data_IF_708962617678
#
_entry.id   IF_708962617678
#
_cell.length_a   1.000
_cell.length_b   1.000
_cell.length_c   1.000
_cell.angle_alpha   90.00
_cell.angle_beta   90.00
_cell.angle_gamma   90.00
#
_symmetry.space_group_name_H-M   'P 1'
#
loop_
_entity.id
_entity.type
_entity.pdbx_description
1 polymer ?
#
# COMPACT_ATOMS: atom_id res chain seq x y z
N UNK A 1 -33.06 7.15 10.17
CA UNK A 1 -33.84 7.07 8.59
C UNK A 1 -32.92 5.91 7.94
N UNK A 2 -33.58 5.25 7.78
CA UNK A 2 -32.40 3.89 6.85
C UNK A 2 -32.11 4.84 5.38
N UNK A 3 -30.87 4.44 5.04
CA UNK A 3 -30.30 4.95 3.61
C UNK A 3 -30.59 4.37 2.76
N UNK A 4 -31.32 4.83 1.32
CA UNK A 4 -32.13 4.94 0.74
C UNK A 4 -31.21 3.26 -0.23
N UNK A 5 -31.68 2.69 -0.61
CA UNK A 5 -31.19 1.66 -1.43
C UNK A 5 -30.80 2.31 -2.64
N UNK A 6 -29.55 2.04 -3.18
CA UNK A 6 -29.94 2.80 -4.34
C UNK A 6 -30.48 1.16 -5.02
N UNK A 7 -31.54 1.86 -6.18
CA UNK A 7 -31.88 0.97 -6.83
C UNK A 7 -31.21 0.24 -8.39
N UNK A 8 -30.40 -0.14 -8.17
CA UNK A 8 -29.15 -0.74 -9.25
C UNK A 8 -29.80 -2.17 -9.59
N UNK A 9 -30.92 -1.92 -10.60
CA UNK A 9 -31.32 -2.93 -11.33
C UNK A 9 -30.49 -4.16 -12.45
N UNK A 10 -29.46 -3.61 -12.42
CA UNK A 10 -28.61 -3.96 -13.66
C UNK A 10 -27.69 -5.55 -12.84
N UNK A 11 -26.92 -6.36 -13.48
CA UNK A 11 -26.21 -7.20 -13.04
C UNK A 11 -25.10 -6.40 -12.09
N UNK A 12 -24.68 -6.59 -11.27
CA UNK A 12 -23.48 -5.92 -10.55
C UNK A 12 -22.55 -6.57 -9.69
N UNK A 13 -21.45 -6.20 -9.79
CA UNK A 13 -20.41 -6.94 -8.83
C UNK A 13 -19.60 -6.02 -7.72
N UNK A 14 -19.15 -6.02 -6.43
CA UNK A 14 -18.46 -4.88 -5.79
C UNK A 14 -17.50 -5.33 -5.18
N UNK A 15 -16.33 -4.70 -4.85
CA UNK A 15 -15.23 -5.21 -4.09
C UNK A 15 -15.29 -3.65 -2.81
N UNK A 16 -14.71 -4.22 -1.71
CA UNK A 16 -14.14 -3.52 -0.82
C UNK A 16 -12.41 -3.12 -0.52
N UNK A 17 -11.83 -2.43 -0.56
CA UNK A 17 -10.18 -1.97 -0.29
C UNK A 17 -10.40 -2.20 1.38
N UNK A 18 -10.16 -2.72 2.26
CA UNK A 18 -9.99 -2.35 3.61
C UNK A 18 -8.67 -1.70 4.09
N UNK A 19 -8.35 -0.94 4.21
CA UNK A 19 -7.11 -0.08 4.92
C UNK A 19 -7.59 0.19 5.94
N UNK A 20 -6.16 0.37 7.22
CA UNK A 20 -5.92 0.81 8.54
C UNK A 20 -6.29 2.51 8.72
N UNK A 21 -6.21 3.13 7.57
CA UNK A 21 -6.93 4.40 7.49
C UNK A 21 -8.06 4.70 6.89
N UNK A 22 -8.47 4.30 5.56
CA UNK A 22 -9.74 4.14 4.79
C UNK A 22 -9.78 3.00 4.28
N UNK A 23 -11.47 2.83 3.79
CA UNK A 23 -11.97 1.91 3.27
C UNK A 23 -12.86 2.73 2.08
N UNK A 24 -12.50 1.68 1.04
CA UNK A 24 -13.34 2.18 -0.13
C UNK A 24 -14.36 0.87 -0.38
N UNK A 25 -15.65 1.03 -0.77
CA UNK A 25 -16.26 0.23 -1.45
C UNK A 25 -16.74 0.54 -3.02
N UNK A 26 -16.42 -0.43 -4.19
CA UNK A 26 -16.86 -0.03 -5.81
C UNK A 26 -17.85 -0.53 -5.75
N UNK A 27 -18.68 -0.44 -6.41
CA UNK A 27 -20.12 -1.11 -7.50
C UNK A 27 -19.73 -0.81 -9.02
N UNK A 28 -19.48 -2.15 -9.19
CA UNK A 28 -19.15 -2.35 -10.71
C UNK A 28 -20.42 -3.04 -11.59
N UNK A 29 -21.33 -2.16 -12.64
CA UNK A 29 -21.90 -2.84 -13.50
C UNK A 29 -21.49 -3.98 -14.60
N UNK A 30 -22.59 -4.51 -15.07
CA UNK A 30 -21.76 -5.52 -16.04
C UNK A 30 -21.44 -4.75 -17.37
N UNK A 31 -21.62 -3.25 -17.65
CA UNK A 31 -21.26 -2.92 -18.77
C UNK A 31 -20.03 -1.81 -18.24
N UNK A 32 -19.44 -2.86 -17.82
CA UNK A 32 -18.14 -1.69 -16.65
C UNK A 32 -18.15 -0.23 -16.71
N UNK A 33 -19.58 0.15 -16.34
CA UNK A 33 -19.38 1.07 -15.41
C UNK A 33 -20.00 1.23 -13.92
N UNK A 34 -19.08 2.42 -13.38
CA UNK A 34 -19.40 2.43 -11.63
C UNK A 34 -20.65 2.52 -11.53
N UNK A 35 -21.38 2.01 -10.61
CA UNK A 35 -22.77 2.56 -10.29
C UNK A 35 -22.89 2.98 -8.56
N UNK A 36 -21.54 2.59 -8.33
CA UNK A 36 -21.51 3.53 -6.17
C UNK A 36 -20.13 3.42 -6.17
N UNK A 37 -19.64 4.19 -5.64
CA UNK A 37 -18.63 4.64 -4.76
C UNK A 37 -18.89 5.18 -3.45
N UNK A 38 -18.43 4.61 -2.19
CA UNK A 38 -18.57 4.61 -1.03
C UNK A 38 -16.86 4.59 -0.33
N UNK A 39 -16.90 5.55 0.71
CA UNK A 39 -15.88 5.52 1.55
C UNK A 39 -15.66 5.50 2.70
N UNK A 40 -15.01 5.32 3.91
CA UNK A 40 -15.25 5.28 5.46
C UNK A 40 -14.04 5.77 6.03
N UNK A 41 -13.97 5.39 7.22
CA UNK A 41 -12.71 5.16 7.68
C UNK A 41 -12.29 4.05 8.21
N UNK A 42 -10.48 3.64 8.19
CA UNK A 42 -9.89 2.20 7.97
C UNK A 42 -10.61 1.65 8.80
N UNK A 43 -10.61 0.24 8.23
CA UNK A 43 -11.34 -1.21 9.09
C UNK A 43 -10.20 -2.19 9.34
N UNK A 44 -9.29 -2.32 9.81
CA UNK A 44 -8.15 -2.57 10.48
C UNK A 44 -8.05 -3.34 11.63
N UNK A 45 -8.62 -4.28 12.38
CA UNK A 45 -9.25 -4.62 13.41
C UNK A 45 -8.32 -4.84 14.60
N UNK A 46 -6.55 -4.30 14.29
CA UNK A 46 -5.75 -4.43 15.31
C UNK A 46 -5.62 -2.81 15.52
N UNK A 47 -6.32 -1.67 14.94
CA UNK A 47 -5.96 -0.60 15.43
C UNK A 47 -7.08 0.72 15.40
N UNK A 48 -8.52 -0.24 14.86
CA UNK A 48 -10.01 0.13 14.71
C UNK A 48 -10.86 0.08 15.37
N UNK A 49 -11.17 0.46 16.82
CA UNK A 49 -12.08 0.14 16.73
C UNK A 49 -13.25 -0.29 16.33
N UNK A 50 -14.13 0.52 16.16
CA UNK A 50 -14.77 0.33 14.69
C UNK A 50 -15.32 -0.25 13.58
N UNK A 51 -14.04 -0.83 13.14
CA UNK A 51 -13.60 -1.84 11.96
C UNK A 51 -15.29 -2.76 11.75
N UNK A 52 -15.54 -3.39 12.27
CA UNK A 52 -16.85 -3.98 12.09
C UNK A 52 -18.16 -3.08 11.83
N UNK A 53 -18.14 -2.32 12.44
CA UNK A 53 -19.56 -1.28 12.23
C UNK A 53 -19.47 -0.56 10.53
N UNK A 54 -18.17 -0.11 10.93
CA UNK A 54 -17.54 0.35 9.14
C UNK A 54 -17.77 -0.46 8.59
N UNK A 55 -17.40 -1.67 8.36
CA UNK A 55 -17.16 -2.87 6.99
C UNK A 55 -18.58 -3.10 6.96
N UNK A 56 -19.60 -3.33 8.22
CA UNK A 56 -20.91 -4.10 7.83
C UNK A 56 -21.60 -2.55 7.39
N UNK A 57 -21.47 -1.39 7.77
CA UNK A 57 -22.21 -0.38 7.09
C UNK A 57 -22.12 -0.21 5.86
N UNK A 58 -21.08 -0.40 5.39
CA UNK A 58 -20.59 -1.09 3.51
C UNK A 58 -21.00 -1.55 2.76
N UNK A 59 -21.02 -2.76 3.35
CA UNK A 59 -22.00 -3.95 2.81
C UNK A 59 -23.14 -3.97 3.13
N UNK A 60 -24.10 -3.65 3.80
CA UNK A 60 -25.63 -2.91 3.51
C UNK A 60 -25.76 -1.97 2.65
N UNK A 61 -24.62 -1.44 1.96
CA UNK A 61 -25.26 -0.61 0.82
C UNK A 61 -24.85 -1.48 -0.46
N UNK A 62 -24.68 -2.44 -0.36
CA UNK A 62 -24.68 -3.75 -1.50
C UNK A 62 -26.30 -3.26 -2.08
N UNK A 63 -26.25 -2.91 -3.75
CA UNK A 63 -27.63 -3.55 -4.28
C UNK A 63 -28.24 -5.14 -4.82
N UNK A 64 -29.22 -5.02 -4.57
CA UNK A 64 -29.77 -6.65 -4.30
C UNK A 64 -29.55 -7.11 -5.24
N UNK A 65 -28.57 -6.78 -6.45
CA UNK A 65 -28.75 -7.37 -8.00
C UNK A 65 -27.25 -8.03 -7.80
N UNK A 66 -26.49 -7.26 -6.54
CA UNK A 66 -24.94 -8.10 -6.72
C UNK A 66 -24.63 -9.19 -6.78
N UNK A 67 -23.60 -9.83 -7.79
CA UNK A 67 -23.40 -11.02 -8.14
C UNK A 67 -22.52 -11.61 -7.36
N UNK A 68 -21.57 -10.82 -6.89
CA UNK A 68 -20.26 -11.11 -6.12
C UNK A 68 -19.84 -10.29 -5.71
N UNK A 69 -18.69 -10.59 -4.53
CA UNK A 69 -17.72 -9.35 -3.35
C UNK A 69 -16.34 -10.24 -3.51
N UNK A 70 -15.37 -8.95 -4.01
CA UNK A 70 -14.25 -9.57 -3.83
C UNK A 70 -13.85 -7.93 -2.49
N UNK A 71 -13.35 -8.96 -1.58
CA UNK A 71 -12.97 -8.19 -0.27
C UNK A 71 -11.32 -8.56 -0.12
N UNK A 72 -10.28 -7.06 -0.13
CA UNK A 72 -9.02 -7.44 0.39
C UNK A 72 -9.41 -6.36 1.78
N UNK A 73 -9.13 -6.69 3.34
CA UNK A 73 -9.18 -6.41 4.39
C UNK A 73 -7.72 -6.98 5.21
N UNK A 74 -7.29 -5.13 5.52
CA UNK A 74 -6.27 -5.14 6.38
C UNK A 74 -6.11 -6.50 7.65
N UNK A 75 -5.24 -6.66 7.89
CA UNK A 75 -5.12 -7.78 9.24
C UNK A 75 -5.59 -9.15 8.81
N UNK A 76 -5.85 -9.37 7.29
CA UNK A 76 -6.66 -10.73 6.95
C UNK A 76 -5.42 -11.51 7.17
N UNK A 77 -5.73 -12.50 7.87
CA UNK A 77 -4.42 -13.90 7.62
C UNK A 77 -2.92 -13.27 8.66
N UNK A 78 -3.40 -12.51 9.47
CA UNK A 78 -2.23 -11.99 10.51
C UNK A 78 -2.58 -13.07 11.42
N UNK A 79 -3.80 -13.03 12.45
CA UNK A 79 -4.02 -13.54 13.65
C UNK A 79 -5.56 -14.42 13.49
N UNK A 80 -5.60 -15.45 13.55
CA UNK A 80 -6.55 -16.58 13.65
C UNK A 80 -8.10 -16.39 14.04
N UNK A 81 -7.69 -15.93 15.79
CA UNK A 81 -8.83 -14.82 16.11
C UNK A 81 -9.84 -13.82 15.30
N UNK A 82 -9.18 -13.12 14.98
CA UNK A 82 -8.91 -11.48 13.84
C UNK A 82 -9.83 -12.24 12.48
N UNK A 83 -9.71 -13.09 12.03
CA UNK A 83 -9.41 -13.69 10.64
C UNK A 83 -11.42 -14.13 10.83
N UNK A 84 -11.28 -15.22 11.94
CA UNK A 84 -12.81 -15.75 12.49
C UNK A 84 -13.63 -14.29 12.35
N UNK A 85 -13.39 -13.16 13.25
CA UNK A 85 -14.00 -12.31 13.56
C UNK A 85 -13.88 -11.25 12.51
N UNK A 86 -13.79 -11.26 11.19
CA UNK A 86 -13.71 -10.69 9.96
C UNK A 86 -14.89 -11.47 9.37
N UNK A 87 -14.17 -13.00 8.74
CA UNK A 87 -15.11 -13.38 8.16
C UNK A 87 -16.92 -13.65 9.13
N UNK A 88 -16.69 -13.45 10.07
CA UNK A 88 -18.02 -13.77 10.65
C UNK A 88 -19.39 -12.28 10.35
N UNK A 89 -18.13 -11.22 10.79
CA UNK A 89 -19.27 -9.86 9.75
C UNK A 89 -18.93 -10.22 8.30
N UNK A 90 -18.06 -10.23 7.40
CA UNK A 90 -18.37 -11.15 6.06
C UNK A 90 -19.63 -11.73 5.73
N UNK A 91 -19.58 -12.62 6.20
CA UNK A 91 -21.00 -14.12 5.95
C UNK A 91 -21.88 -13.48 6.48
N UNK A 92 -22.12 -12.82 8.13
CA UNK A 92 -23.62 -12.48 8.42
C UNK A 92 -23.96 -11.38 7.23
N UNK A 93 -23.21 -10.64 6.84
CA UNK A 93 -23.83 -9.28 6.05
C UNK A 93 -23.97 -9.60 4.34
N UNK A 94 -22.97 -10.52 3.85
CA UNK A 94 -23.71 -10.75 2.62
C UNK A 94 -24.64 -12.11 2.29
N UNK A 95 -24.92 -12.94 3.45
CA UNK A 95 -25.62 -14.36 3.29
C UNK A 95 -25.60 -14.94 2.50
N UNK A 96 -26.54 -14.87 1.27
CA UNK A 96 -25.92 -15.97 0.20
C UNK A 96 -24.81 -15.31 -1.09
N UNK A 97 -24.94 -14.35 -1.22
CA UNK A 97 -24.34 -13.58 -2.32
C UNK A 97 -22.98 -14.45 -2.05
N UNK A 98 -22.24 -14.83 -3.39
CA UNK A 98 -20.74 -15.20 -2.92
C UNK A 98 -19.83 -14.20 -3.17
N UNK A 99 -18.55 -14.33 -2.21
CA UNK A 99 -17.71 -13.63 -1.83
C UNK A 99 -16.25 -13.83 -1.60
N UNK A 100 -14.78 -13.55 -1.73
CA UNK A 100 -13.98 -13.83 -1.94
C UNK A 100 -13.45 -13.00 -0.89
N UNK A 101 -12.36 -13.21 0.17
CA UNK A 101 -12.07 -12.80 1.12
C UNK A 101 -10.67 -12.97 1.43
N UNK A 102 -9.49 -11.66 1.04
CA UNK A 102 -8.03 -11.97 1.32
C UNK A 102 -7.79 -10.45 1.79
N UNK A 103 -6.35 -10.71 1.86
CA UNK A 103 -5.51 -9.71 2.60
C UNK A 103 -5.78 -8.84 1.92
N UNK A 104 -5.68 -7.71 2.09
CA UNK A 104 -5.44 -6.14 1.46
C UNK A 104 -4.14 -5.91 0.42
N UNK A 105 -3.09 -6.80 0.75
CA UNK A 105 -1.78 -6.85 0.16
C UNK A 105 -1.54 -7.75 -1.46
N UNK A 106 -2.41 -8.66 -0.64
CA UNK A 106 -2.67 -9.93 -1.47
C UNK A 106 -3.69 -9.16 -2.67
N UNK A 107 -4.50 -8.69 -2.19
CA UNK A 107 -5.61 -8.30 -3.28
C UNK A 107 -5.11 -7.06 -4.44
N UNK A 108 -4.04 -6.69 -3.54
CA UNK A 108 -3.47 -4.73 -4.45
C UNK A 108 -2.39 -6.32 -5.54
N UNK A 109 -1.74 -6.94 -4.75
CA UNK A 109 -0.81 -7.97 -5.65
C UNK A 109 -1.40 -8.19 -7.11
N UNK A 110 -3.08 -9.12 -6.76
CA UNK A 110 -3.63 -9.33 -7.71
C UNK A 110 -4.03 -8.30 -8.84
N UNK A 111 -4.64 -6.93 -8.18
CA UNK A 111 -4.26 -5.99 -9.03
C UNK A 111 -3.52 -5.83 -10.04
N UNK A 112 -2.46 -5.62 -9.28
CA UNK A 112 -1.05 -5.03 -10.21
C UNK A 112 -0.76 -6.37 -11.48
N UNK A 113 -0.97 -7.28 -11.00
CA UNK A 113 -0.96 -7.97 -12.27
C UNK A 113 -1.86 -8.70 -13.08
N UNK A 114 -3.13 -8.10 -13.03
CA UNK A 114 -4.27 -8.88 -13.45
C UNK A 114 -4.86 -10.25 -13.67
N UNK A 115 -3.90 -10.67 -12.15
CA UNK A 115 -4.19 -11.78 -11.51
C UNK A 115 -2.90 -12.82 -11.71
N UNK A 116 -2.19 -12.60 -12.55
CA UNK A 116 -0.87 -13.50 -13.13
C UNK A 116 -0.29 -13.51 -12.15
N UNK A 117 0.84 -14.65 -11.91
CA UNK A 117 2.11 -14.38 -10.97
C UNK A 117 2.71 -13.11 -10.98
N UNK A 118 3.25 -12.88 -9.87
CA UNK A 118 4.20 -11.63 -9.68
C UNK A 118 4.53 -11.21 -7.99
N UNK A 119 5.70 -10.35 -7.74
CA UNK A 119 5.46 -9.99 -6.67
C UNK A 119 5.63 -8.44 -6.59
N UNK A 120 4.41 -7.58 -5.62
CA UNK A 120 4.12 -6.58 -5.19
C UNK A 120 5.41 -5.91 -4.28
N UNK A 121 5.89 -5.20 -4.47
CA UNK A 121 6.68 -4.30 -3.41
C UNK A 121 6.05 -3.09 -3.23
N UNK A 122 5.42 -3.29 -1.23
CA UNK A 122 5.14 -2.40 -1.07
C UNK A 122 5.62 -1.44 0.00
N UNK A 123 6.32 -0.04 -0.33
CA UNK A 123 6.97 0.87 0.54
C UNK A 123 5.92 1.83 0.66
N UNK A 124 5.25 2.29 1.63
CA UNK A 124 4.72 3.39 2.24
C UNK A 124 5.57 3.79 3.99
N UNK A 125 4.66 3.91 4.79
CA UNK A 125 5.02 4.54 6.21
C UNK A 125 6.02 2.93 6.65
N UNK A 126 5.53 1.71 6.22
CA UNK A 126 5.77 0.57 6.47
C UNK A 126 6.12 0.09 4.98
N UNK A 127 7.33 -1.25 5.07
CA UNK A 127 7.71 -1.90 3.69
C UNK A 127 7.08 -3.46 3.84
N UNK A 128 6.91 -4.17 2.93
CA UNK A 128 6.79 -5.95 2.52
C UNK A 128 6.73 -6.01 1.03
N UNK A 129 7.14 -7.57 0.69
CA UNK A 129 6.87 -7.52 -0.44
C UNK A 129 5.73 -8.77 -0.26
N UNK A 130 5.03 -9.19 -1.30
CA UNK A 130 3.84 -10.03 -1.07
C UNK A 130 4.18 -10.67 -2.74
N UNK A 131 3.82 -11.89 -2.45
CA UNK A 131 3.81 -12.90 -3.66
C UNK A 131 3.32 -14.13 -4.13
N UNK A 132 2.34 -14.19 -5.48
CA UNK A 132 1.29 -14.75 -5.76
C UNK A 132 1.67 -15.58 -7.08
N UNK A 133 1.81 -16.99 -7.11
CA UNK A 133 1.68 -17.70 -7.97
C UNK A 133 0.22 -17.57 -8.76
N UNK A 134 -0.55 -16.64 -8.75
CA UNK A 134 -1.99 -16.41 -9.31
C UNK A 134 -2.86 -17.71 -9.43
N UNK A 135 -2.22 -19.02 -8.48
CA UNK A 135 -3.13 -20.06 -8.60
C UNK A 135 -3.30 -20.21 -6.92
N UNK A 136 -3.45 -19.26 -6.17
CA UNK A 136 -3.92 -19.38 -4.46
C UNK A 136 -2.29 -19.29 -3.90
N UNK A 137 -1.31 -19.94 -4.24
CA UNK A 137 0.17 -19.87 -3.38
C UNK A 137 0.26 -18.58 -3.48
N UNK A 138 0.58 -17.89 -2.32
CA UNK A 138 1.69 -16.56 -1.91
C UNK A 138 2.00 -16.76 -0.93
N UNK A 139 3.08 -15.54 -0.36
CA UNK A 139 4.20 -15.51 0.56
C UNK A 139 4.42 -14.28 0.09
N UNK A 140 4.52 -14.22 2.02
CA UNK A 140 4.82 -12.46 2.64
C UNK A 140 6.49 -12.75 2.68
N UNK A 141 6.93 -11.31 3.05
CA UNK A 141 8.65 -11.05 2.48
C UNK A 141 8.40 -9.68 3.64
N UNK A 142 8.61 -9.62 5.16
CA UNK A 142 8.90 -8.09 5.67
C UNK A 142 7.65 -8.21 6.03
N UNK A 143 7.40 -6.92 6.56
CA UNK A 143 6.21 -6.27 7.30
C UNK A 143 6.36 -6.89 8.62
N UNK A 144 7.18 -6.72 9.60
CA UNK A 144 7.39 -7.17 10.72
C UNK A 144 6.96 -5.71 11.63
N UNK A 145 6.62 -4.89 11.08
CA UNK A 145 7.02 -3.03 11.97
C UNK A 145 8.29 -2.63 11.77
N UNK A 146 7.78 -1.42 12.52
CA UNK A 146 9.01 -0.39 12.45
C UNK A 146 10.10 -0.64 13.42
N UNK A 147 9.48 -1.55 14.51
CA UNK A 147 10.47 -2.33 15.65
C UNK A 147 11.55 -2.92 15.31
N UNK A 148 11.79 -3.88 14.22
CA UNK A 148 12.59 -4.96 13.67
C UNK A 148 12.24 -5.53 12.39
N UNK A 149 11.61 -4.30 11.61
CA UNK A 149 11.62 -4.36 10.32
C UNK A 149 10.94 -3.08 9.44
N UNK A 150 10.55 -3.83 8.14
CA UNK A 150 10.17 -1.66 7.86
C UNK A 150 10.97 -1.55 6.90
N UNK A 151 12.18 -2.42 6.35
CA UNK A 151 13.14 -2.11 5.81
C UNK A 151 13.12 -1.72 4.16
N UNK A 152 13.57 -0.28 4.06
CA UNK A 152 13.47 0.15 2.81
C UNK A 152 11.78 1.34 2.50
N UNK A 153 11.51 1.32 3.88
CA UNK A 153 10.32 2.21 4.29
C UNK A 153 10.13 3.43 4.10
N UNK A 154 9.38 4.30 4.09
CA UNK A 154 9.65 6.04 4.19
C UNK A 154 10.22 6.24 5.88
N UNK A 155 9.04 5.27 6.56
CA UNK A 155 9.97 5.51 8.36
C UNK A 155 11.16 5.35 8.51
N UNK A 156 11.79 4.20 7.47
CA UNK A 156 13.25 4.09 8.22
C UNK A 156 14.01 4.69 7.23
N UNK A 157 13.75 5.52 6.15
CA UNK A 157 14.42 6.37 5.57
C UNK A 157 14.71 7.57 6.15
N UNK A 158 12.95 8.07 6.32
CA UNK A 158 13.05 9.14 7.20
C UNK A 158 14.23 9.00 8.68
N UNK A 159 13.85 7.75 9.49
CA UNK A 159 14.85 7.60 10.99
C UNK A 159 16.31 7.90 10.18
N UNK A 160 16.89 7.35 9.06
CA UNK A 160 18.78 7.19 8.58
C UNK A 160 18.60 8.69 8.48
N UNK A 161 17.68 9.41 7.67
CA UNK A 161 18.29 10.60 7.48
C UNK A 161 18.34 11.97 8.91
N UNK A 162 17.39 11.52 9.67
CA UNK A 162 18.04 12.30 10.99
C UNK A 162 18.71 11.38 12.24
N UNK A 163 18.96 9.97 11.69
CA UNK A 163 20.25 9.79 12.51
C UNK A 163 21.57 10.34 11.71
N UNK A 164 21.31 10.38 10.62
CA UNK A 164 22.45 11.09 9.49
C UNK A 164 22.98 12.71 10.30
N UNK A 165 21.72 13.56 10.03
CA UNK A 165 21.81 14.84 10.66
C UNK A 165 22.46 14.60 11.90
N UNK A 166 21.62 14.42 13.09
CA UNK A 166 22.18 14.06 14.69
C UNK A 166 23.71 13.70 14.33
N UNK A 167 24.49 13.19 13.81
CA UNK A 167 25.66 12.49 13.51
C UNK A 167 26.27 13.68 13.15
N UNK A 168 26.32 14.67 11.97
CA UNK A 168 27.15 16.02 11.24
C UNK A 168 26.90 16.91 12.72
N UNK A 169 25.58 17.01 13.41
CA UNK A 169 25.12 18.29 14.46
C UNK A 169 26.41 17.74 15.74
N UNK A 170 26.87 16.17 15.81
CA UNK A 170 27.23 16.00 17.02
C UNK A 170 29.29 16.06 16.45
N UNK A 171 29.45 15.46 15.12
CA UNK A 171 30.56 16.01 14.54
C UNK A 171 31.06 14.51 14.77
N UNK A 172 30.22 13.61 14.44
CA UNK A 172 30.58 12.06 14.18
C UNK A 172 30.75 11.81 12.72
N UNK A 173 30.29 12.31 12.09
CA UNK A 173 29.95 11.84 10.42
C UNK A 173 30.24 13.45 9.98
N UNK A 174 31.68 13.87 9.63
CA UNK A 174 32.05 15.30 8.59
C UNK A 174 31.79 15.07 7.56
N UNK A 175 32.11 13.71 6.35
CA UNK A 175 31.95 13.35 5.14
C UNK A 175 30.90 13.82 4.49
N UNK A 176 29.45 13.77 5.32
CA UNK A 176 28.37 13.52 4.73
C UNK A 176 28.06 15.16 5.16
N UNK A 177 28.92 16.27 5.51
CA UNK A 177 28.50 17.81 6.27
C UNK A 177 27.33 18.66 5.08
N UNK A 178 27.69 17.95 3.87
CA UNK A 178 26.83 18.62 2.85
C UNK A 178 25.50 18.70 2.43
N UNK A 179 24.96 17.37 3.38
CA UNK A 179 23.36 17.10 4.37
C UNK A 179 22.60 18.17 4.39
N UNK A 180 23.55 18.76 5.34
CA UNK A 180 23.29 19.58 6.98
C UNK A 180 22.17 20.80 6.10
N UNK A 181 22.50 21.72 5.46
CA UNK A 181 22.12 22.79 4.91
C UNK A 181 21.18 22.39 4.15
N UNK A 182 20.83 21.49 3.33
CA UNK A 182 19.47 21.17 1.96
C UNK A 182 19.00 20.53 3.08
N UNK A 183 19.51 19.83 3.96
CA UNK A 183 18.10 18.89 5.02
C UNK A 183 17.46 19.91 5.49
N UNK A 184 18.12 20.45 6.52
CA UNK A 184 17.65 22.05 7.58
C UNK A 184 16.12 22.54 6.88
N UNK A 185 16.86 22.84 5.74
CA UNK A 185 15.71 24.01 4.74
C UNK A 185 14.55 22.86 4.39
N UNK A 186 14.53 22.00 3.93
CA UNK A 186 13.01 21.08 4.02
C UNK A 186 12.78 20.85 4.96
N UNK A 187 13.05 20.69 6.27
CA UNK A 187 12.66 20.88 7.09
C UNK A 187 12.13 22.13 7.93
N UNK A 188 12.11 23.05 7.65
CA UNK A 188 12.08 24.41 8.44
C UNK A 188 13.06 24.80 9.42
N UNK A 189 14.10 23.95 9.56
CA UNK A 189 15.47 24.23 10.86
C UNK A 189 16.11 25.10 10.36
N UNK A 190 16.84 26.04 11.60
CA UNK A 190 18.11 26.31 11.08
C UNK A 190 19.12 25.62 10.72
N UNK A 191 20.36 26.07 9.95
CA UNK A 191 21.60 25.17 9.49
C UNK A 191 22.11 25.76 10.31
N UNK A 192 22.59 26.29 11.50
CA UNK A 192 23.62 26.62 12.26
C UNK A 192 23.55 25.36 13.20
N UNK A 193 23.77 24.84 13.44
CA UNK A 193 24.39 23.63 13.88
C UNK A 193 24.02 23.42 15.39
N UNK A 194 24.15 24.68 16.31
CA UNK A 194 23.67 24.97 17.59
C UNK A 194 21.85 25.40 17.55
N UNK A 195 21.65 25.96 16.72
CA UNK A 195 20.09 26.49 16.75
C UNK A 195 19.42 25.21 15.97
N UNK A 196 20.35 24.13 15.18
CA UNK A 196 19.50 23.16 14.63
C UNK A 196 19.13 22.32 15.59
N UNK A 197 20.30 21.90 16.44
CA UNK A 197 20.18 20.84 17.77
C UNK A 197 19.07 21.64 18.32
N UNK A 198 18.76 22.32 19.25
CA UNK A 198 17.93 22.99 19.76
C UNK A 198 16.18 22.96 18.98
N UNK A 199 16.02 23.10 17.83
CA UNK A 199 14.78 23.10 17.43
C UNK A 199 14.51 21.56 16.71
N UNK A 200 15.10 20.92 16.47
CA UNK A 200 15.27 19.68 15.97
C UNK A 200 14.58 18.66 17.60
N UNK A 201 15.00 19.09 18.40
CA UNK A 201 14.73 18.54 19.76
C UNK A 201 13.05 18.87 20.09
N UNK A 202 13.15 20.34 19.53
CA UNK A 202 11.32 20.91 19.87
C UNK A 202 10.46 20.30 19.06
N UNK A 203 10.85 20.21 17.52
CA UNK A 203 10.02 19.68 16.96
C UNK A 203 9.88 18.20 17.12
N UNK A 204 10.77 17.57 17.44
CA UNK A 204 10.52 16.30 17.97
C UNK A 204 9.32 16.32 19.11
N UNK A 205 9.45 16.50 20.14
CA UNK A 205 9.15 17.14 21.31
C UNK A 205 7.24 17.47 20.77
N UNK A 206 7.33 17.96 19.64
CA UNK A 206 5.84 18.10 19.12
C UNK A 206 5.37 17.30 18.48
N UNK A 207 6.14 16.37 18.67
CA UNK A 207 5.31 14.92 17.49
C UNK A 207 3.89 14.26 18.02
N UNK A 208 2.61 15.01 17.68
CA UNK A 208 1.51 14.20 18.10
C UNK A 208 1.39 12.51 17.62
N UNK A 209 2.24 12.19 16.28
CA UNK A 209 2.30 10.93 15.51
C UNK A 209 3.45 10.50 15.09
N UNK A 210 4.93 10.58 15.71
CA UNK A 210 6.11 10.60 15.50
C UNK A 210 6.55 9.49 14.22
N UNK A 211 6.01 8.24 14.07
CA UNK A 211 6.00 7.07 13.09
C UNK A 211 5.77 8.14 11.90
N UNK A 212 4.16 8.77 11.68
CA UNK A 212 4.02 9.18 10.46
C UNK A 212 4.82 10.67 10.24
N UNK A 213 5.40 11.37 11.26
CA UNK A 213 5.65 12.80 10.85
C UNK A 213 7.27 12.20 10.23
N UNK A 214 8.17 11.45 11.08
CA UNK A 214 9.43 10.41 10.71
C UNK A 214 9.27 10.06 8.74
N UNK A 215 8.24 9.30 8.49
CA UNK A 215 7.83 8.43 7.88
C UNK A 215 8.25 10.17 6.43
N UNK A 216 7.42 11.56 6.50
CA UNK A 216 7.22 12.38 5.80
C UNK A 216 8.69 12.78 5.51
N UNK A 217 9.66 12.78 5.91
CA UNK A 217 10.70 13.19 5.90
C UNK A 217 11.51 12.11 4.84
N UNK A 218 11.47 11.35 4.05
CA UNK A 218 11.67 10.27 3.10
C UNK A 218 11.05 11.00 2.00
N UNK A 219 10.35 11.77 1.92
CA UNK A 219 10.19 12.76 0.33
C UNK A 219 11.16 13.42 0.50
N UNK A 220 11.49 14.49 1.46
CA UNK A 220 12.78 15.59 1.78
C UNK A 220 13.35 14.60 0.81
N UNK A 221 14.00 13.42 1.56
CA UNK A 221 15.30 12.86 1.08
C UNK A 221 15.19 12.29 -0.59
N UNK A 222 14.40 12.05 -1.40
CA UNK A 222 13.77 11.60 -2.70
C UNK A 222 14.25 13.08 -3.22
N UNK A 223 13.80 14.31 -3.09
CA UNK A 223 13.75 15.24 -3.70
C UNK A 223 15.24 15.66 -3.24
N UNK A 224 15.73 15.42 -2.00
CA UNK A 224 17.39 15.94 -2.20
C UNK A 224 18.42 14.97 -3.42
N UNK A 225 17.77 13.97 -3.32
CA UNK A 225 18.82 12.68 -4.11
C UNK A 225 18.67 13.27 -5.57
N UNK A 226 17.51 13.85 -6.24
CA UNK A 226 17.38 13.63 -7.37
C UNK A 226 17.93 15.56 -7.95
N UNK A 227 18.03 16.69 -6.63
CA UNK A 227 18.70 17.41 -6.86
C UNK A 227 20.23 16.90 -6.57
N UNK A 228 20.69 16.01 -6.56
CA UNK A 228 22.09 15.38 -7.02
C UNK A 228 23.06 15.43 -4.99
N UNK A 229 22.07 15.56 -4.53
CA UNK A 229 22.21 15.25 -2.70
C UNK A 229 23.01 13.70 -2.31
N UNK A 230 24.85 13.44 -2.98
CA UNK A 230 25.05 12.24 -2.50
C UNK A 230 24.32 11.77 -1.29
N UNK A 231 24.48 12.52 0.27
CA UNK A 231 24.33 11.57 1.41
C UNK A 231 22.73 11.17 1.48
N UNK A 232 22.08 11.53 0.78
CA UNK A 232 20.15 11.56 0.03
C UNK A 232 20.00 10.50 -0.49
N UNK A 233 21.25 10.53 -1.96
CA UNK A 233 21.45 9.39 -2.62
C UNK A 233 21.89 7.91 -2.28
N UNK A 234 22.85 8.18 -1.08
CA UNK A 234 23.00 7.09 -0.38
C UNK A 234 22.31 6.50 0.34
N UNK A 235 21.13 7.36 1.33
CA UNK A 235 20.34 6.50 1.84
C UNK A 235 18.81 6.00 1.26
N UNK A 236 18.41 6.30 0.36
CA UNK A 236 17.51 6.01 -0.72
C UNK A 236 18.38 5.00 -1.23
N UNK A 237 19.40 4.33 -2.54
CA UNK A 237 20.50 3.46 -2.05
C UNK A 237 20.20 1.98 -1.09
N UNK A 238 20.40 2.47 0.01
CA UNK A 238 20.53 1.60 0.64
C UNK A 238 19.10 0.98 1.41
N UNK A 239 17.73 1.73 0.75
CA UNK A 239 16.35 1.46 1.10
C UNK A 239 16.10 0.61 -0.36
N UNK A 240 16.54 0.91 -1.74
CA UNK A 240 16.62 -0.02 -2.37
C UNK A 240 17.44 -1.26 -2.42
N UNK A 241 18.67 -1.04 -1.74
CA UNK A 241 19.08 -2.78 -1.09
C UNK A 241 18.13 -3.49 -1.02
N UNK A 242 17.51 -3.28 0.52
CA UNK A 242 16.84 -3.86 1.04
C UNK A 242 15.04 -4.24 0.84
N UNK A 243 14.29 -3.50 0.26
CA UNK A 243 13.50 -3.70 -0.76
C UNK A 243 13.82 -4.59 -1.99
N UNK A 244 14.89 -4.74 -2.61
CA UNK A 244 15.25 -5.94 -3.71
C UNK A 244 15.71 -7.29 -2.81
N UNK A 245 16.46 -6.87 -1.24
CA UNK A 245 16.31 -8.30 -0.80
C UNK A 245 14.75 -8.83 -0.34
N UNK A 246 13.71 -8.21 -0.21
CA UNK A 246 12.39 -8.85 -0.26
C UNK A 246 11.77 -9.50 -1.39
N UNK A 247 12.26 -8.66 -2.84
CA UNK A 247 12.07 -9.16 -3.89
C UNK A 247 12.70 -10.60 -4.18
N UNK A 248 14.05 -10.61 -3.79
CA UNK A 248 14.69 -12.25 -4.09
C UNK A 248 14.57 -13.08 -3.51
N UNK A 249 14.05 -12.55 -1.83
CA UNK A 249 13.66 -13.61 -0.78
C UNK A 249 12.19 -14.32 -1.12
N UNK A 250 11.21 -13.37 -1.85
CA UNK A 250 10.18 -13.69 -2.40
C UNK A 250 10.36 -14.47 -3.51
N UNK A 251 11.33 -14.45 -4.60
CA UNK A 251 11.48 -15.71 -6.03
C UNK A 251 12.08 -16.63 -5.38
N UNK A 252 12.92 -16.77 -4.44
CA UNK A 252 13.71 -17.63 -3.59
C UNK A 252 12.59 -18.70 -2.80
N UNK A 253 11.61 -18.01 -2.33
CA UNK A 253 10.29 -18.95 -2.13
C UNK A 253 9.02 -19.82 -2.87
N UNK A 254 9.46 -19.27 -3.98
CA UNK A 254 8.58 -19.83 -5.39
C UNK A 254 9.36 -19.89 -6.20
N UNK A 255 10.32 -20.57 -6.27
CA UNK A 255 11.26 -21.16 -7.30
C UNK A 255 10.85 -21.57 -8.69
N UNK A 256 9.73 -21.90 -8.86
CA UNK A 256 9.25 -22.57 -10.21
C UNK A 256 8.27 -21.85 -10.51
N UNK A 257 7.92 -20.76 -10.36
CA UNK A 257 7.29 -20.00 -11.32
C UNK A 257 8.30 -18.74 -11.23
N UNK A 258 8.05 -18.20 -12.77
CA UNK A 258 8.70 -16.59 -13.24
C UNK A 258 8.00 -15.75 -12.21
N UNK A 259 8.74 -15.04 -11.47
CA UNK A 259 8.25 -13.68 -10.55
C UNK A 259 8.62 -12.24 -11.19
N UNK A 260 7.70 -11.88 -11.92
CA UNK A 260 8.09 -10.30 -12.43
C UNK A 260 7.67 -9.44 -11.31
N UNK A 261 8.06 -8.29 -10.81
CA UNK A 261 8.02 -7.67 -9.87
C UNK A 261 7.15 -5.99 -10.37
N UNK A 262 6.44 -5.89 -8.99
CA UNK A 262 5.80 -4.68 -9.25
C UNK A 262 5.59 -3.99 -8.06
N UNK A 263 5.20 -2.60 -8.14
CA UNK A 263 5.43 -1.60 -6.79
C UNK A 263 4.08 -0.67 -6.13
N UNK A 264 3.56 -0.42 -5.14
CA UNK A 264 2.93 -0.17 -4.42
C UNK A 264 3.48 1.32 -3.36
N UNK A 265 2.69 2.01 -2.72
CA UNK A 265 2.97 3.01 -1.79
C UNK A 265 3.77 4.57 -2.18
N UNK A 266 3.76 5.01 -1.40
CA UNK A 266 4.30 6.33 -1.77
C UNK A 266 5.59 6.56 -1.66
N UNK A 267 6.40 5.81 -1.32
CA UNK A 267 7.80 5.94 -1.69
C UNK A 267 8.31 5.40 -2.92
N UNK A 268 7.47 4.65 -3.31
CA UNK A 268 8.09 4.15 -4.74
C UNK A 268 7.30 4.81 -5.86
N UNK A 269 6.91 6.57 -5.48
CA UNK A 269 6.40 7.14 -6.43
C UNK A 269 7.91 7.94 -7.45
N UNK A 270 9.56 7.85 -6.29
CA UNK A 270 10.34 8.25 -6.56
C UNK A 270 11.00 6.77 -7.61
N UNK A 271 11.31 7.83 -8.70
CA UNK A 271 11.63 7.42 -9.95
C UNK A 271 13.34 6.62 -9.39
N UNK A 272 14.33 7.54 -8.86
CA UNK A 272 15.69 7.52 -8.43
C UNK A 272 15.42 6.16 -7.70
N UNK A 273 14.42 5.92 -6.46
CA UNK A 273 14.42 4.33 -5.76
C UNK A 273 14.28 3.63 -6.71
N UNK A 274 13.19 3.36 -7.71
CA UNK A 274 12.48 2.32 -8.76
C UNK A 274 13.46 2.23 -9.27
N UNK A 275 14.38 2.50 -9.72
CA UNK A 275 15.66 2.56 -11.12
C UNK A 275 16.55 2.03 -10.47
N UNK A 276 16.94 2.40 -8.54
CA UNK A 276 18.16 1.41 -7.80
C UNK A 276 17.52 0.07 -7.81
N UNK A 277 16.18 -0.36 -7.68
CA UNK A 277 15.88 -1.10 -7.84
C UNK A 277 15.54 -2.18 -8.41
N UNK A 278 15.58 -1.73 -9.62
CA UNK A 278 15.26 -1.98 -10.91
C UNK A 278 16.66 -2.47 -11.80
N UNK A 279 17.92 -2.12 -11.66
CA UNK A 279 19.56 -2.17 -11.45
C UNK A 279 19.85 -3.70 -10.66
N UNK A 280 19.01 -3.95 -9.58
CA UNK A 280 18.92 -5.31 -8.66
C UNK A 280 18.33 -6.69 -9.31
N UNK A 281 16.74 -6.41 -9.61
CA UNK A 281 16.04 -7.36 -10.01
C UNK A 281 15.18 -7.09 -11.02
N UNK A 282 15.79 -6.73 -12.24
CA UNK A 282 14.98 -5.98 -13.33
C UNK A 282 13.94 -5.38 -13.51
N UNK A 283 13.49 -4.74 -14.48
CA UNK A 283 12.46 -3.42 -14.65
C UNK A 283 11.26 -3.81 -14.05
N UNK A 284 10.35 -3.67 -13.65
CA UNK A 284 9.38 -3.59 -12.68
C UNK A 284 8.33 -3.42 -14.22
N UNK A 285 7.44 -4.12 -13.78
CA UNK A 285 5.92 -3.86 -14.70
C UNK A 285 5.36 -2.96 -13.89
N UNK A 286 4.83 -1.80 -14.65
CA UNK A 286 3.77 -0.71 -14.01
C UNK A 286 2.51 -1.87 -13.67
N UNK A 287 1.91 -1.50 -12.47
CA UNK A 287 0.48 -2.16 -12.03
C UNK A 287 -0.94 -1.71 -13.24
N UNK A 288 -1.46 -2.68 -13.48
CA UNK A 288 -2.52 -2.32 -14.37
C UNK A 288 -3.27 -2.18 -13.60
N UNK A 289 -3.94 -2.22 -12.82
CA UNK A 289 -5.01 -1.83 -11.90
C UNK A 289 -4.93 -1.25 -10.50
N UNK A 290 -5.48 -0.31 -9.67
CA UNK A 290 -4.85 0.18 -8.17
C UNK A 290 -5.74 -1.21 -7.75
N UNK A 291 -5.67 -1.03 -6.22
CA UNK A 291 -6.41 -2.01 -5.42
C UNK A 291 -6.90 -2.71 -5.56
N UNK A 292 -8.50 -1.74 -5.29
CA UNK A 292 -10.01 -1.95 -5.39
C UNK A 292 -10.45 -2.62 -6.92
N UNK A 293 -9.19 -2.79 -8.04
CA UNK A 293 -9.39 -3.42 -8.96
C UNK A 293 -9.25 -4.95 -8.91
N UNK A 294 -8.33 -5.26 -8.02
CA UNK A 294 -7.84 -6.83 -7.64
C UNK A 294 -8.96 -7.41 -7.64
N UNK A 295 -10.21 -6.82 -6.17
CA UNK A 295 -10.90 -7.01 -5.75
C UNK A 295 -12.24 -7.16 -6.85
N UNK A 296 -12.66 -6.42 -7.52
CA UNK A 296 -13.43 -6.38 -9.24
C UNK A 296 -12.84 -7.34 -9.43
N UNK A 297 -11.86 -7.99 -10.02
CA UNK A 297 -11.64 -8.89 -11.30
C UNK A 297 -11.65 -10.13 -10.26
N UNK A 298 -11.41 -10.19 -9.03
CA UNK A 298 -11.74 -11.37 -7.90
C UNK A 298 -13.21 -11.40 -7.74
N UNK A 299 -14.45 -10.58 -7.81
CA UNK A 299 -15.57 -10.67 -8.05
C UNK A 299 -16.27 -10.80 -9.87
N UNK A 300 -15.33 -10.45 -10.38
CA UNK A 300 -15.80 -10.86 -11.96
C UNK A 300 -15.45 -12.32 -12.08
N UNK A 301 -15.06 -12.77 -12.10
CA UNK A 301 -14.49 -14.15 -11.93
C UNK A 301 -15.46 -15.27 -11.18
N UNK A 302 -15.80 -14.73 -9.75
CA UNK A 302 -16.43 -15.47 -8.79
C UNK A 302 -17.74 -15.27 -9.75
N UNK A 303 -18.38 -14.19 -10.13
CA UNK A 303 -19.61 -14.31 -11.16
C UNK A 303 -20.12 -14.83 -12.60
N UNK A 304 -18.86 -15.26 -12.47
CA UNK A 304 -18.76 -15.92 -13.89
C UNK A 304 -18.74 -15.20 -15.11
N UNK A 305 -18.31 -14.08 -15.01
CA UNK A 305 -17.99 -13.30 -16.24
C UNK A 305 -16.42 -13.82 -16.55
N UNK A 306 -15.78 -13.74 -17.63
CA UNK A 306 -14.06 -13.35 -18.18
C UNK A 306 -13.48 -12.70 -18.48
N UNK A 307 -13.31 -11.67 -17.78
CA UNK A 307 -12.21 -10.64 -17.07
C UNK A 307 -11.38 -11.47 -18.58
N UNK A 308 -10.93 -10.51 -19.57
CA UNK A 308 -9.57 -10.69 -20.28
C UNK A 308 -8.94 -9.09 -20.27
N UNK A 309 -7.52 -9.24 -20.87
CA UNK A 309 -6.87 -8.15 -21.02
C UNK A 309 -7.58 -6.56 -21.47
N UNK A 310 -8.73 -6.68 -22.49
CA UNK A 310 -9.31 -5.74 -22.67
C UNK A 310 -10.22 -5.28 -21.87
N UNK A 311 -10.80 -6.04 -21.01
CA UNK A 311 -11.91 -5.87 -19.75
C UNK A 311 -11.07 -5.22 -18.99
N UNK A 312 -9.35 -5.70 -18.79
CA UNK A 312 -8.96 -5.30 -17.39
C UNK A 312 -8.22 -3.92 -17.94
N UNK A 313 -8.25 -3.34 -18.72
CA UNK A 313 -7.45 -2.06 -19.67
C UNK A 313 -9.19 -1.39 -19.55
N UNK A 314 -10.19 -1.71 -20.00
CA UNK A 314 -11.32 -0.77 -19.59
C UNK A 314 -11.65 -0.60 -18.23
N UNK A 315 -11.52 -1.44 -17.25
CA UNK A 315 -11.68 -1.54 -15.67
C UNK A 315 -10.35 -0.51 -15.31
N UNK A 316 -9.43 -0.51 -15.61
CA UNK A 316 -8.45 0.60 -15.04
C UNK A 316 -8.98 1.90 -15.85
N UNK A 317 -9.20 2.36 -16.87
CA UNK A 317 -9.55 3.38 -17.53
C UNK A 317 -10.72 3.52 -16.39
N UNK A 318 -11.61 3.21 -16.19
CA UNK A 318 -12.98 3.53 -15.47
C UNK A 318 -12.85 3.82 -14.47
N UNK A 319 -11.76 2.94 -13.73
CA UNK A 319 -11.32 3.75 -12.33
C UNK A 319 -10.62 4.97 -12.24
N UNK A 320 -9.74 5.23 -13.13
CA UNK A 320 -9.12 6.15 -13.54
C UNK A 320 -9.69 7.59 -13.81
N UNK A 321 -11.01 7.38 -14.26
CA UNK A 321 -11.64 8.49 -14.73
C UNK A 321 -12.31 9.04 -13.24
N UNK A 322 -12.41 7.80 -12.41
CA UNK A 322 -13.44 7.83 -11.36
C UNK A 322 -12.88 8.71 -10.01
N UNK A 323 -10.88 8.58 -9.95
CA UNK A 323 -10.17 8.92 -9.76
C UNK A 323 -10.10 8.05 -8.33
N UNK A 324 -9.89 6.75 -9.23
CA UNK A 324 -9.71 5.96 -7.95
C UNK A 324 -8.07 5.26 -8.30
N UNK A 325 -7.58 6.01 -9.74
CA UNK A 325 -6.09 5.12 -10.27
C UNK A 325 -4.96 4.90 -9.66
N UNK A 326 -4.72 5.42 -8.58
CA UNK A 326 -3.42 5.24 -7.58
C UNK A 326 -3.65 5.07 -6.29
#
# INVERSE_FOLDING_TARGET
MAPESFAVTEPCIAAIDGGGSKTLLVVLNSDGTIANVEQTGGTNPFDQPLWRERLTGLLQLLPTSTQAVGLGLAGYGESATLCARQEDAVSESLGKIPYSLTNDVDMACSAAFGGEPGVLVLSGTGSMAWASDGRGQHCRVGGWGSLFGDEGSAYQIGRNALTLLTHILDGRNTQDSAFLEPFCKTMGLPSDPKLCTSALLEWYGNLEHPRSAVAALARHVSTLAENSCIPAAALLNTAATELAAHIRAARTKMPDVELPWSYAGGTLQSPFLRNAIAAQCGTPVSPLLPPIGGGLLTAARQAGWTPDASWITSLARTLGAAGLGS
#
